data_IF_223681263257
#
_entry.id   IF_223681263257
#
_cell.length_a   1.000
_cell.length_b   1.000
_cell.length_c   1.000
_cell.angle_alpha   90.00
_cell.angle_beta   90.00
_cell.angle_gamma   90.00
#
_symmetry.space_group_name_H-M   'P 1'
#
loop_
_entity.id
_entity.type
_entity.pdbx_description
1 polymer ?
#
# COMPACT_ATOMS: atom_id res chain seq x y z
N UNK A 1 -23.34 0.54 4.69
CA UNK A 1 -22.34 1.05 5.99
C UNK A 1 -21.59 2.50 5.37
N UNK A 2 -22.48 3.17 5.37
CA UNK A 2 -22.80 4.73 4.93
C UNK A 2 -21.66 5.67 4.91
N UNK A 3 -20.81 5.79 5.10
CA UNK A 3 -19.74 6.11 5.83
C UNK A 3 -19.34 6.51 4.47
N UNK A 4 -19.58 8.21 4.10
CA UNK A 4 -19.23 8.94 2.65
C UNK A 4 -17.45 8.91 3.55
N UNK A 5 -16.60 8.25 2.67
CA UNK A 5 -14.54 8.47 2.91
C UNK A 5 -14.63 9.73 2.61
N UNK A 6 -13.79 10.93 3.15
CA UNK A 6 -12.95 12.03 3.36
C UNK A 6 -12.46 11.50 1.72
N UNK A 7 -12.64 12.53 0.82
CA UNK A 7 -11.94 11.99 -0.72
C UNK A 7 -10.28 12.91 -0.58
N UNK A 8 -10.02 13.55 0.27
CA UNK A 8 -8.65 14.05 1.09
C UNK A 8 -7.72 13.48 0.87
N UNK A 9 -6.83 12.63 -0.04
CA UNK A 9 -5.75 11.74 0.24
C UNK A 9 -4.79 13.25 0.79
N UNK A 10 -4.53 13.02 2.85
CA UNK A 10 -3.83 13.74 3.16
C UNK A 10 -2.30 13.82 2.39
N UNK A 11 -1.36 14.46 2.84
CA UNK A 11 -0.25 14.60 2.60
C UNK A 11 0.66 13.38 1.92
N UNK A 12 0.46 12.19 2.79
CA UNK A 12 1.52 11.17 2.52
C UNK A 12 0.69 10.07 2.14
N UNK A 13 -0.36 10.33 1.63
CA UNK A 13 -1.32 9.19 0.57
C UNK A 13 -0.68 9.41 -0.71
N UNK A 14 -0.27 7.75 -0.75
CA UNK A 14 0.68 6.94 -1.68
C UNK A 14 -0.19 7.18 -3.15
N UNK A 15 -1.46 7.13 -2.83
CA UNK A 15 -2.61 6.06 -3.85
C UNK A 15 -4.05 6.17 -3.42
N UNK A 16 -5.03 7.08 -4.07
CA UNK A 16 -6.33 6.94 -3.88
C UNK A 16 -7.15 6.98 -5.23
N UNK A 17 -8.47 5.88 -4.79
CA UNK A 17 -9.07 5.87 -6.16
C UNK A 17 -10.66 5.26 -5.51
N UNK A 18 -11.72 5.52 -5.80
CA UNK A 18 -13.07 5.56 -5.71
C UNK A 18 -13.41 4.05 -6.52
N UNK A 19 -13.05 2.56 -5.91
CA UNK A 19 -13.01 1.39 -6.90
C UNK A 19 -13.76 0.31 -5.63
N UNK A 20 -14.30 -0.53 -6.10
CA UNK A 20 -14.48 -1.44 -5.17
C UNK A 20 -13.28 -2.85 -5.69
N UNK A 21 -13.00 -3.49 -4.49
CA UNK A 21 -11.42 -4.32 -4.70
C UNK A 21 -11.28 -5.06 -3.51
N UNK A 22 -10.38 -5.73 -3.34
CA UNK A 22 -9.68 -5.61 -2.23
C UNK A 22 -7.93 -5.21 -2.22
N UNK A 23 -7.20 -5.50 -0.70
CA UNK A 23 -5.51 -5.41 -0.79
C UNK A 23 -5.05 -6.64 -0.86
N UNK A 24 -4.08 -6.84 -1.56
CA UNK A 24 -3.04 -7.99 -1.35
C UNK A 24 -2.08 -7.66 -0.97
N UNK A 25 -1.82 -8.06 0.24
CA UNK A 25 -0.14 -8.35 1.18
C UNK A 25 0.92 -9.51 1.02
N UNK A 26 1.86 -9.19 0.72
CA UNK A 26 2.99 -10.37 0.66
C UNK A 26 3.80 -9.90 1.82
N UNK A 27 4.50 -10.23 2.93
CA UNK A 27 5.04 -9.72 3.76
C UNK A 27 6.22 -11.00 3.86
N UNK A 28 7.87 -10.36 3.49
CA UNK A 28 9.06 -11.22 3.62
C UNK A 28 9.66 -10.78 4.79
N UNK A 29 10.71 -11.27 4.95
CA UNK A 29 11.91 -10.53 5.99
C UNK A 29 11.96 -9.67 5.80
N UNK A 30 12.33 -9.19 4.61
CA UNK A 30 12.87 -8.11 4.11
C UNK A 30 11.93 -7.43 3.17
N UNK A 31 10.81 -7.45 3.08
CA UNK A 31 9.78 -6.18 2.51
C UNK A 31 8.50 -6.55 2.62
N UNK A 32 7.93 -5.46 2.49
CA UNK A 32 6.09 -5.91 2.66
C UNK A 32 5.43 -5.48 1.40
N UNK A 33 4.91 -5.92 0.61
CA UNK A 33 3.97 -5.95 -0.93
C UNK A 33 3.06 -5.53 -0.57
N UNK A 34 2.08 -4.29 -1.23
CA UNK A 34 1.17 -4.29 -1.48
C UNK A 34 0.51 -4.01 -2.56
N UNK A 35 -0.50 -4.74 -3.33
CA UNK A 35 -1.26 -4.36 -4.25
C UNK A 35 -2.63 -4.10 -4.27
N UNK A 36 -3.52 -3.26 -4.55
CA UNK A 36 -4.97 -3.05 -4.64
C UNK A 36 -5.25 -3.08 -5.90
N UNK A 37 -6.59 -4.43 -6.35
CA UNK A 37 -6.95 -5.05 -7.10
C UNK A 37 -8.21 -4.80 -7.14
N UNK A 38 -8.61 -4.57 -8.30
CA UNK A 38 -10.23 -4.10 -8.29
C UNK A 38 -11.41 -5.47 -8.08
N UNK A 39 -12.79 -5.34 -8.55
CA UNK A 39 -13.21 -6.38 -8.59
C UNK A 39 -13.61 -6.70 -10.02
N UNK A 40 -12.60 -6.35 -11.33
CA UNK A 40 -12.49 -6.90 -12.45
C UNK A 40 -11.14 -7.70 -12.45
N UNK A 41 -10.28 -7.82 -11.52
CA UNK A 41 -9.01 -8.00 -11.35
C UNK A 41 -8.12 -7.24 -11.76
N UNK A 42 -8.03 -5.96 -11.97
CA UNK A 42 -7.08 -4.88 -12.40
C UNK A 42 -5.93 -4.49 -11.05
N UNK A 43 -5.10 -4.67 -11.28
CA UNK A 43 -4.05 -4.32 -10.78
C UNK A 43 -3.84 -2.70 -10.70
N UNK A 44 -4.80 -2.10 -9.52
CA UNK A 44 -4.84 -0.35 -9.82
C UNK A 44 -3.95 0.45 -9.47
N UNK A 45 -3.17 -0.29 -8.21
CA UNK A 45 -1.60 0.28 -7.54
C UNK A 45 -0.78 -1.10 -6.78
N UNK A 46 0.24 -0.48 -6.80
CA UNK A 46 1.17 -1.49 -6.41
C UNK A 46 2.44 -0.70 -5.55
N UNK A 47 3.03 -1.39 -4.35
CA UNK A 47 3.97 -0.60 -3.67
C UNK A 47 4.83 -1.61 -3.05
N UNK A 48 6.31 -1.48 -2.83
CA UNK A 48 6.97 -2.21 -2.16
C UNK A 48 7.85 -1.45 -1.04
N UNK A 49 7.32 -1.70 0.21
CA UNK A 49 8.30 -1.06 1.60
C UNK A 49 9.45 -1.99 1.93
N UNK A 50 10.59 -2.06 1.91
CA UNK A 50 11.81 -2.46 1.69
C UNK A 50 12.62 -2.01 3.33
N UNK A 51 12.54 -3.45 4.38
CA UNK A 51 13.09 -3.01 5.61
C UNK A 51 14.87 -2.60 5.12
N UNK A 52 14.66 -1.22 5.93
CA UNK A 52 15.80 -0.21 5.91
C UNK A 52 16.83 -1.56 6.78
N UNK A 53 18.09 -1.69 6.36
CA UNK A 53 19.02 -2.08 6.80
C UNK A 53 19.72 -1.16 7.71
N UNK A 54 19.77 -0.60 8.62
CA UNK A 54 20.53 0.57 9.06
C UNK A 54 21.07 -0.06 9.55
N UNK A 55 23.06 -0.51 9.08
CA UNK A 55 24.56 -0.83 9.08
C UNK A 55 24.33 0.02 10.21
N UNK A 56 24.57 -0.27 11.73
CA UNK A 56 25.22 0.72 12.58
C UNK A 56 26.76 0.03 12.71
N UNK A 57 27.18 1.17 11.54
CA UNK A 57 28.29 1.42 11.36
C UNK A 57 29.19 1.71 13.33
N UNK A 58 29.82 0.57 13.00
CA UNK A 58 30.60 -0.16 14.76
C UNK A 58 31.94 1.06 14.48
N UNK A 59 31.51 1.85 15.56
CA UNK A 59 33.04 2.99 15.91
C UNK A 59 33.78 2.50 16.77
#
# INVERSE_FOLDING_TARGET
GDGLRPVSSGKNTRFSKASFGFSWFKVTKDSIYFQFIDEKGNMLYDYTIKKETKVLAKR
#
